data_IF_626186159429
#
_entry.id   IF_626186159429
#
_cell.length_a   1.000
_cell.length_b   1.000
_cell.length_c   1.000
_cell.angle_alpha   90.00
_cell.angle_beta   90.00
_cell.angle_gamma   90.00
#
_symmetry.space_group_name_H-M   'P 1'
#
loop_
_entity.id
_entity.type
_entity.pdbx_description
1 polymer ?
#
# COMPACT_ATOMS: atom_id res chain seq x y z
N UNK A 1 -16.24 -20.50 -15.68
CA UNK A 1 -15.36 -19.14 -16.41
C UNK A 1 -14.75 -18.74 -15.00
N UNK A 2 -13.41 -18.51 -15.22
CA UNK A 2 -12.62 -17.62 -14.13
C UNK A 2 -12.65 -16.33 -14.63
N UNK A 3 -13.07 -15.45 -13.41
CA UNK A 3 -13.15 -13.82 -13.81
C UNK A 3 -11.80 -13.41 -13.57
N UNK A 4 -11.13 -12.63 -14.39
CA UNK A 4 -10.47 -11.66 -14.43
C UNK A 4 -10.09 -11.09 -13.14
N UNK A 5 -11.16 -10.61 -12.26
CA UNK A 5 -10.56 -9.92 -10.85
C UNK A 5 -12.39 -10.03 -10.74
N UNK A 6 -11.82 -10.32 -9.55
CA UNK A 6 -13.30 -10.20 -8.25
C UNK A 6 -13.05 -9.43 -6.87
N UNK A 7 -13.44 -8.40 -6.33
CA UNK A 7 -12.81 -7.90 -5.63
C UNK A 7 -13.19 -8.52 -4.41
N UNK A 8 -12.11 -8.50 -3.02
CA UNK A 8 -12.33 -9.72 -2.33
C UNK A 8 -13.33 -9.08 -1.05
N UNK A 9 -13.78 -9.78 -0.53
CA UNK A 9 -14.95 -9.23 0.45
C UNK A 9 -14.15 -9.94 1.32
N UNK A 10 -14.19 -8.92 3.11
CA UNK A 10 -13.17 -9.69 4.28
C UNK A 10 -14.36 -9.35 5.45
N UNK A 11 -14.98 -10.96 5.43
CA UNK A 11 -15.90 -10.94 6.44
C UNK A 11 -15.47 -10.26 7.43
N UNK A 12 -16.75 -9.55 8.64
CA UNK A 12 -16.24 -8.15 9.60
C UNK A 12 -15.64 -6.99 8.82
N UNK A 13 -15.22 -6.86 7.94
CA UNK A 13 -14.42 -5.37 7.62
C UNK A 13 -15.41 -4.26 8.11
N UNK A 14 -17.10 -4.45 7.91
CA UNK A 14 -17.94 -3.64 8.64
C UNK A 14 -18.16 -2.97 9.78
N UNK A 15 -17.73 -4.36 10.73
CA UNK A 15 -17.55 -4.08 12.08
C UNK A 15 -16.65 -2.94 12.25
N UNK A 16 -15.21 -3.35 11.62
CA UNK A 16 -14.15 -2.27 12.21
C UNK A 16 -14.05 -0.92 11.61
N UNK A 17 -14.64 -0.54 10.27
CA UNK A 17 -15.42 0.56 10.09
C UNK A 17 -15.97 1.37 11.64
N UNK A 18 -17.27 0.89 12.02
CA UNK A 18 -18.31 0.74 12.47
C UNK A 18 -17.44 1.09 14.06
N UNK A 19 -16.58 0.44 14.54
CA UNK A 19 -15.60 0.50 15.44
C UNK A 19 -14.96 1.93 15.30
N UNK A 20 -14.46 2.02 14.41
CA UNK A 20 -13.62 3.36 14.20
C UNK A 20 -14.53 4.93 14.16
N UNK A 21 -15.77 4.66 13.55
CA UNK A 21 -17.14 5.52 13.95
C UNK A 21 -17.20 5.89 15.46
N UNK A 22 -17.38 4.57 16.11
CA UNK A 22 -17.39 4.89 17.19
C UNK A 22 -16.50 5.86 18.43
N UNK A 23 -15.07 5.56 17.80
CA UNK A 23 -14.00 5.68 18.55
C UNK A 23 -13.72 7.41 17.74
N UNK A 24 -15.01 8.19 17.35
CA UNK A 24 -14.49 9.57 16.41
C UNK A 24 -12.99 9.52 16.17
N UNK A 25 -12.46 8.22 15.83
CA UNK A 25 -10.97 8.40 15.02
C UNK A 25 -11.49 7.81 13.20
N UNK A 26 -11.55 8.89 12.29
CA UNK A 26 -11.83 8.26 10.51
C UNK A 26 -10.51 8.82 9.99
N UNK A 27 -9.53 9.44 10.75
CA UNK A 27 -8.31 9.76 9.84
C UNK A 27 -7.10 8.68 10.14
N UNK A 28 -6.19 9.15 8.95
CA UNK A 28 -5.41 8.38 8.48
C UNK A 28 -4.17 7.99 9.77
N UNK A 29 -3.57 6.83 9.72
CA UNK A 29 -2.61 6.70 11.08
C UNK A 29 -3.31 6.22 11.77
N UNK A 30 -4.80 5.47 12.01
CA UNK A 30 -5.46 4.72 12.96
C UNK A 30 -4.79 3.74 14.11
N UNK A 31 -5.59 3.14 14.44
CA UNK A 31 -5.24 1.87 15.15
C UNK A 31 -5.28 0.88 14.41
N UNK A 32 -5.59 0.77 12.75
CA UNK A 32 -5.79 -0.37 12.16
C UNK A 32 -4.65 -0.66 11.02
N UNK A 33 -4.38 0.81 11.19
CA UNK A 33 -2.82 1.36 10.54
C UNK A 33 -1.68 0.73 10.73
N UNK A 34 -1.79 0.73 12.43
CA UNK A 34 -0.68 0.37 13.32
C UNK A 34 -0.77 -1.36 13.36
N UNK A 35 -1.72 -2.03 13.25
CA UNK A 35 -1.83 -3.49 13.13
C UNK A 35 -1.58 -4.06 11.96
N UNK A 36 -1.79 -3.42 10.78
CA UNK A 36 -1.61 -3.88 9.28
C UNK A 36 0.35 -3.26 9.53
N UNK A 37 0.43 -2.50 9.50
CA UNK A 37 2.52 -2.21 9.30
C UNK A 37 2.73 -3.32 10.69
N UNK A 38 2.28 -3.35 11.94
CA UNK A 38 2.83 -4.76 12.89
C UNK A 38 3.17 -6.10 11.67
N UNK A 39 1.55 -6.50 11.62
CA UNK A 39 1.42 -7.37 10.84
C UNK A 39 2.45 -7.79 9.61
N UNK A 40 2.67 -6.90 8.57
CA UNK A 40 3.35 -6.53 7.32
C UNK A 40 4.60 -7.14 8.16
N UNK A 41 5.21 -6.31 8.93
CA UNK A 41 6.41 -6.17 9.89
C UNK A 41 7.11 -7.70 10.24
N UNK A 42 5.99 -8.31 10.72
CA UNK A 42 6.17 -9.49 11.64
C UNK A 42 5.98 -10.58 10.26
N UNK A 43 5.68 -10.45 9.41
CA UNK A 43 5.59 -11.50 8.17
C UNK A 43 6.66 -11.41 7.05
N UNK A 44 7.38 -10.00 7.01
CA UNK A 44 7.95 -9.90 5.88
C UNK A 44 9.31 -9.56 6.79
N UNK A 45 9.84 -9.78 8.04
CA UNK A 45 10.95 -9.56 8.30
C UNK A 45 11.69 -7.84 8.49
N UNK A 46 10.64 -7.60 7.57
CA UNK A 46 11.16 -5.78 7.36
C UNK A 46 11.12 -5.10 8.54
N UNK A 47 12.36 -4.27 8.80
CA UNK A 47 12.55 -3.19 9.90
C UNK A 47 11.20 -2.14 10.59
N UNK A 48 10.84 -1.73 8.82
CA UNK A 48 9.19 -0.75 9.21
C UNK A 48 8.26 -0.94 7.70
N UNK A 49 7.27 -0.66 8.27
CA UNK A 49 5.91 -0.73 7.09
C UNK A 49 5.41 0.67 7.35
N UNK A 50 4.74 1.12 6.28
CA UNK A 50 4.38 2.42 6.17
C UNK A 50 3.16 2.25 5.13
N UNK A 51 1.74 2.02 5.54
CA UNK A 51 0.96 2.10 4.66
C UNK A 51 0.49 3.28 4.02
N UNK A 52 0.14 3.03 2.87
CA UNK A 52 -0.44 4.35 1.63
C UNK A 52 -1.66 3.88 1.13
N UNK A 53 -2.10 4.84 0.90
CA UNK A 53 -3.24 4.89 -0.16
C UNK A 53 -3.65 4.28 -1.23
N UNK A 54 -2.79 3.90 -1.24
CA UNK A 54 -2.77 3.06 -3.16
C UNK A 54 -0.97 2.37 -3.52
N UNK A 55 -0.89 1.05 -4.03
CA UNK A 55 0.49 0.90 -5.14
C UNK A 55 0.50 1.97 -5.23
N UNK A 56 -0.15 3.17 -5.88
CA UNK A 56 0.58 3.94 -7.13
C UNK A 56 1.30 5.07 -6.20
N UNK A 57 0.57 5.32 -5.00
CA UNK A 57 1.62 6.01 -4.37
C UNK A 57 2.58 6.04 -3.16
N UNK A 58 2.32 4.14 -3.32
CA UNK A 58 3.71 3.35 -2.83
C UNK A 58 4.72 3.67 -3.70
N UNK A 59 4.63 3.49 -4.69
CA UNK A 59 5.76 3.22 -5.87
C UNK A 59 6.36 4.83 -5.71
N UNK A 60 5.52 5.79 -6.05
CA UNK A 60 5.97 6.94 -5.97
C UNK A 60 6.61 7.46 -5.01
N UNK A 61 6.49 6.93 -3.58
CA UNK A 61 7.24 7.29 -2.52
C UNK A 61 8.38 6.69 -2.87
N UNK A 62 8.46 5.18 -2.93
CA UNK A 62 9.91 4.31 -3.11
C UNK A 62 10.59 5.47 -4.19
N UNK A 63 10.08 5.78 -5.35
CA UNK A 63 10.95 7.02 -5.89
C UNK A 63 11.51 7.82 -5.60
N UNK A 64 10.53 8.09 -4.50
CA UNK A 64 11.46 10.01 -3.88
C UNK A 64 12.38 9.57 -2.69
N UNK A 65 11.76 8.07 -2.31
CA UNK A 65 13.21 7.55 -1.39
C UNK A 65 14.37 7.21 -1.88
N UNK A 66 14.21 6.73 -3.54
CA UNK A 66 16.05 6.65 -4.24
C UNK A 66 16.12 7.69 -4.40
N UNK A 67 16.45 8.99 -3.50
CA UNK A 67 16.79 10.34 -3.99
C UNK A 67 18.28 10.14 -5.08
N UNK A 68 18.82 9.30 -5.60
CA UNK A 68 20.19 9.35 -6.16
C UNK A 68 19.54 9.52 -7.28
N UNK A 69 18.36 8.96 -7.67
CA UNK A 69 17.72 8.50 -9.48
C UNK A 69 17.62 10.25 -10.41
N UNK A 70 18.65 10.05 -11.23
CA UNK A 70 18.48 11.14 -11.80
C UNK A 70 18.07 11.04 -13.41
N UNK A 71 17.52 12.41 -14.20
CA UNK A 71 17.32 12.16 -15.46
C UNK A 71 18.51 11.24 -16.38
N UNK A 72 18.51 10.31 -17.21
CA UNK A 72 19.05 9.43 -17.64
C UNK A 72 19.67 8.65 -17.07
N UNK A 73 19.20 8.03 -16.11
CA UNK A 73 19.14 6.59 -15.48
C UNK A 73 18.11 5.78 -15.89
N UNK A 74 18.32 4.30 -15.63
CA UNK A 74 17.24 3.67 -16.41
C UNK A 74 16.81 2.59 -15.00
N UNK A 75 15.63 2.12 -15.55
CA UNK A 75 15.15 1.64 -14.13
C UNK A 75 14.46 0.04 -14.93
N UNK A 76 14.65 -0.66 -14.42
CA UNK A 76 14.20 -2.34 -14.30
C UNK A 76 12.19 -2.22 -14.06
N UNK A 77 11.89 -2.53 -15.06
CA UNK A 77 10.18 -3.03 -14.70
C UNK A 77 10.20 -4.03 -15.23
N UNK A 78 8.43 -4.75 -15.02
CA UNK A 78 8.25 -5.83 -15.36
C UNK A 78 7.28 -5.34 -16.58
N UNK A 79 7.22 -6.29 -17.79
CA UNK A 79 6.01 -5.49 -18.78
C UNK A 79 4.86 -5.89 -18.49
N UNK A 80 5.00 -6.70 -17.53
CA UNK A 80 3.23 -7.20 -17.16
C UNK A 80 2.91 -6.50 -15.92
N UNK A 81 2.64 -4.96 -15.84
CA UNK A 81 2.54 -4.54 -14.60
C UNK A 81 1.25 -2.78 -15.16
N UNK A 82 0.73 -2.53 -14.10
CA UNK A 82 0.33 -1.48 -14.65
C UNK A 82 0.83 0.30 -14.83
N UNK A 83 0.32 0.99 -15.48
CA UNK A 83 1.29 1.73 -16.28
C UNK A 83 1.60 2.97 -15.18
N UNK A 84 1.18 2.95 -14.06
CA UNK A 84 1.37 3.69 -12.92
C UNK A 84 2.95 3.29 -12.17
N UNK A 85 3.25 2.05 -12.40
CA UNK A 85 4.63 1.46 -12.19
C UNK A 85 6.01 1.96 -12.85
N UNK A 86 5.53 2.51 -13.99
CA UNK A 86 6.36 2.97 -15.11
C UNK A 86 6.71 4.40 -15.16
N UNK A 87 5.42 5.43 -14.82
CA UNK A 87 5.38 6.55 -14.57
C UNK A 87 6.18 7.17 -12.96
N UNK A 88 5.91 6.36 -12.22
CA UNK A 88 6.45 6.99 -10.55
C UNK A 88 8.00 6.85 -10.62
N UNK A 89 8.87 6.71 -11.50
CA UNK A 89 10.25 6.56 -11.53
C UNK A 89 10.71 7.37 -13.07
#
# INVERSE_FOLDING_TARGET
MIAFNVPPYAEGAIDYIQECVKNQKICGDGVYTKKCNEWIEQRTGTAKCLLTTSCTHATELAALLLADIKAGDEVIIPSFTFVSTEDAF
#
